data_IF_057822456497
#
_entry.id   IF_057822456497
#
_cell.length_a   1.000
_cell.length_b   1.000
_cell.length_c   1.000
_cell.angle_alpha   90.00
_cell.angle_beta   90.00
_cell.angle_gamma   90.00
#
_symmetry.space_group_name_H-M   'P 1'
#
loop_
_entity.id
_entity.type
_entity.pdbx_description
1 polymer ?
#
# COMPACT_ATOMS: atom_id res chain seq x y z
N UNK A 1 -10.74 -0.40 -21.04
CA UNK A 1 -10.66 -0.08 -19.83
C UNK A 1 -9.03 -1.48 -19.62
N UNK A 2 -8.54 -0.43 -19.12
CA UNK A 2 -7.13 -1.79 -18.28
C UNK A 2 -7.41 -2.18 -17.32
N UNK A 3 -7.20 -3.42 -17.51
CA UNK A 3 -7.69 -4.36 -16.45
C UNK A 3 -6.61 -4.34 -15.11
N UNK A 4 -7.19 -3.18 -14.07
CA UNK A 4 -5.82 -2.95 -12.92
C UNK A 4 -6.50 -3.86 -12.45
N UNK A 5 -5.91 -4.21 -11.12
CA UNK A 5 -6.44 -4.48 -9.82
C UNK A 5 -7.11 -3.63 -8.92
N UNK A 6 -7.79 -3.86 -7.96
CA UNK A 6 -8.87 -2.48 -7.40
C UNK A 6 -7.20 -1.67 -6.49
N UNK A 7 -7.40 -0.46 -6.00
CA UNK A 7 -7.01 0.07 -5.22
C UNK A 7 -6.42 0.15 -4.18
N UNK A 8 -7.54 -0.78 -3.71
CA UNK A 8 -7.45 -1.01 -2.24
C UNK A 8 -7.93 -2.52 -1.92
N UNK A 9 -7.68 -2.93 -0.65
CA UNK A 9 -8.48 -4.13 -0.12
C UNK A 9 -9.24 -4.40 0.82
N UNK A 10 -9.96 -5.30 1.21
CA UNK A 10 -11.20 -5.03 2.18
C UNK A 10 -10.83 -6.46 2.69
N UNK A 11 -10.42 -5.92 4.21
CA UNK A 11 -10.34 -6.74 5.44
C UNK A 11 -11.53 -7.01 6.16
N UNK A 12 -11.91 -8.31 6.03
CA UNK A 12 -13.30 -7.94 7.03
C UNK A 12 -12.84 -8.39 8.89
N UNK A 13 -13.59 -7.32 8.98
CA UNK A 13 -13.56 -6.86 10.80
C UNK A 13 -14.50 -7.94 11.71
N UNK A 14 -14.64 -7.56 12.84
CA UNK A 14 -15.23 -8.32 13.71
C UNK A 14 -16.91 -8.38 13.31
N UNK A 15 -17.99 -9.24 13.13
CA UNK A 15 -19.30 -8.75 12.14
C UNK A 15 -20.26 -7.62 12.94
N UNK A 16 -20.06 -7.71 14.35
CA UNK A 16 -21.31 -7.02 15.07
C UNK A 16 -20.49 -5.33 15.60
N UNK A 17 -19.03 -5.58 15.16
CA UNK A 17 -18.34 -4.26 15.28
C UNK A 17 -19.14 -3.41 14.15
N UNK A 18 -19.43 -2.18 15.25
CA UNK A 18 -19.79 -0.75 14.11
C UNK A 18 -18.53 -0.17 13.74
N UNK A 19 -17.27 -0.36 14.13
CA UNK A 19 -16.06 0.41 13.12
C UNK A 19 -15.71 -0.39 12.49
N UNK A 20 -15.68 1.08 11.02
CA UNK A 20 -14.83 0.94 10.05
C UNK A 20 -13.33 1.79 10.07
N UNK A 21 -12.23 0.86 9.67
CA UNK A 21 -11.27 1.38 9.75
C UNK A 21 -10.16 1.73 8.51
N UNK A 22 -9.81 2.44 8.28
CA UNK A 22 -9.40 3.11 6.88
C UNK A 22 -8.11 3.32 7.02
N UNK A 23 -6.84 2.71 6.35
CA UNK A 23 -5.74 2.16 6.45
C UNK A 23 -4.80 3.39 5.42
N UNK A 24 -4.91 4.15 5.00
CA UNK A 24 -4.42 4.40 3.41
C UNK A 24 -3.22 4.47 3.42
N UNK A 25 -2.19 4.89 4.03
CA UNK A 25 -0.67 4.73 3.87
C UNK A 25 0.22 3.37 4.09
N UNK A 26 -0.93 1.88 4.35
CA UNK A 26 0.10 0.91 4.95
C UNK A 26 0.68 0.35 3.54
N UNK A 27 0.11 0.34 2.28
CA UNK A 27 0.42 -0.28 0.89
C UNK A 27 1.95 0.41 0.96
N UNK A 28 2.86 -0.55 0.39
CA UNK A 28 4.69 -0.19 0.02
C UNK A 28 3.97 -0.98 -1.43
N UNK A 29 2.88 -0.89 -2.43
CA UNK A 29 3.13 -1.86 -3.70
C UNK A 29 2.92 -0.55 -4.59
N UNK A 30 4.60 -1.06 -5.53
CA UNK A 30 4.67 0.09 -6.54
C UNK A 30 4.64 -0.31 -7.52
N UNK A 31 3.36 0.30 -8.21
CA UNK A 31 3.14 -0.21 -9.51
C UNK A 31 4.49 -0.44 -11.06
N UNK A 32 4.14 -1.59 -11.58
CA UNK A 32 5.54 -1.83 -12.60
C UNK A 32 5.78 -0.63 -13.08
N UNK A 33 4.95 -0.23 -13.74
CA UNK A 33 4.88 1.05 -14.71
C UNK A 33 5.47 2.50 -14.34
N UNK A 34 5.44 2.47 -12.79
CA UNK A 34 5.78 3.37 -12.18
C UNK A 34 7.28 3.84 -11.35
N UNK A 35 7.57 1.97 -11.49
CA UNK A 35 9.38 1.80 -10.81
C UNK A 35 10.32 2.35 -11.78
N UNK A 36 10.04 2.21 -12.89
CA UNK A 36 11.43 3.21 -13.84
C UNK A 36 11.64 4.71 -13.48
N UNK A 37 10.42 5.23 -13.08
CA UNK A 37 10.56 6.98 -13.23
C UNK A 37 11.04 6.88 -11.29
N UNK A 38 11.49 6.19 -10.37
CA UNK A 38 12.26 5.73 -8.94
C UNK A 38 13.38 5.79 -9.31
N UNK A 39 14.29 6.81 -9.10
CA UNK A 39 15.94 6.94 -9.00
C UNK A 39 16.67 5.66 -8.21
N UNK A 40 15.75 5.86 -6.72
CA UNK A 40 16.37 4.95 -6.12
C UNK A 40 16.64 3.50 -6.47
N UNK A 41 17.87 2.77 -5.88
CA UNK A 41 17.75 1.20 -5.95
C UNK A 41 16.56 0.94 -5.20
N UNK A 42 16.32 -0.56 -5.53
CA UNK A 42 15.57 -1.46 -5.06
C UNK A 42 15.78 -1.01 -3.60
N UNK A 43 17.01 -1.40 -2.67
CA UNK A 43 17.48 -1.59 -1.53
C UNK A 43 17.05 -0.03 -0.78
N UNK A 44 17.18 0.97 -1.62
CA UNK A 44 16.98 2.43 -1.01
C UNK A 44 15.59 3.11 -1.19
N UNK A 45 14.58 2.28 -2.14
CA UNK A 45 13.37 2.45 -2.20
C UNK A 45 12.51 1.56 -0.88
N UNK A 46 12.84 0.53 -0.58
CA UNK A 46 12.43 -0.15 0.40
C UNK A 46 12.70 0.57 1.73
N UNK A 47 14.23 0.99 2.18
CA UNK A 47 14.47 2.33 3.21
C UNK A 47 13.40 3.03 3.53
N UNK A 48 12.80 3.97 2.17
CA UNK A 48 12.35 4.94 1.96
C UNK A 48 10.64 4.94 2.43
N UNK A 49 10.35 3.56 2.14
CA UNK A 49 8.89 2.39 2.05
C UNK A 49 8.71 2.37 3.16
N UNK A 50 9.89 2.17 4.63
CA UNK A 50 9.68 2.14 5.82
C UNK A 50 9.74 3.50 6.19
N UNK A 51 10.13 4.92 5.94
CA UNK A 51 9.74 5.85 6.89
C UNK A 51 8.79 6.20 5.83
N UNK A 52 7.77 6.32 4.93
CA UNK A 52 7.01 6.75 4.32
C UNK A 52 5.69 6.57 4.18
N UNK A 53 5.36 5.04 4.80
CA UNK A 53 4.22 4.41 4.45
C UNK A 53 4.05 3.94 6.08
N UNK A 54 2.85 3.95 6.53
CA UNK A 54 2.29 3.10 7.74
C UNK A 54 2.11 2.02 7.76
N UNK A 55 3.38 1.21 7.37
CA UNK A 55 3.58 -0.37 7.10
C UNK A 55 3.66 -1.05 8.07
N UNK A 56 3.14 -1.17 9.02
CA UNK A 56 3.21 -1.59 10.49
C UNK A 56 1.35 -1.43 10.81
N UNK A 57 0.61 -1.23 10.33
CA UNK A 57 -0.63 -0.73 10.80
C UNK A 57 -1.75 -1.67 10.12
N UNK A 58 -1.79 -2.40 8.73
CA UNK A 58 -2.29 -3.90 8.49
C UNK A 58 -2.36 -4.84 8.65
#
# INVERSE_FOLDING_TARGET
MTDAPPAFALLPGAPHSPVLLHVPHSSRAVPADVRPGIVLSDAELERELDHMTDSHTA
#
